data_IF_461250728317
#
_entry.id   IF_461250728317
#
_cell.length_a   1.000
_cell.length_b   1.000
_cell.length_c   1.000
_cell.angle_alpha   90.00
_cell.angle_beta   90.00
_cell.angle_gamma   90.00
#
_symmetry.space_group_name_H-M   'P 1'
#
loop_
_entity.id
_entity.type
_entity.pdbx_description
1 polymer ?
#
# COMPACT_ATOMS: atom_id res chain seq x y z
N UNK A 1 -20.34 27.70 11.11
CA UNK A 1 -21.95 26.89 11.07
C UNK A 1 -22.53 26.50 10.06
N UNK A 2 -23.91 25.51 10.41
CA UNK A 2 -24.46 24.44 9.71
C UNK A 2 -25.49 25.10 9.38
N UNK A 3 -26.10 25.20 8.75
CA UNK A 3 -28.21 25.93 8.64
C UNK A 3 -28.84 24.75 7.53
N UNK A 4 -29.77 24.90 8.85
CA UNK A 4 -31.07 23.85 7.83
C UNK A 4 -31.71 24.68 7.06
N UNK A 5 -32.15 24.40 5.99
CA UNK A 5 -33.12 25.04 4.97
C UNK A 5 -34.02 23.95 4.21
N UNK A 6 -35.07 24.34 3.85
CA UNK A 6 -36.30 23.87 3.05
C UNK A 6 -36.02 24.22 1.61
N UNK A 7 -36.09 22.88 1.02
CA UNK A 7 -36.22 23.11 -1.04
C UNK A 7 -36.85 22.31 -0.91
N UNK A 8 -38.07 22.56 -2.11
CA UNK A 8 -39.06 21.63 -2.13
C UNK A 8 -39.89 21.27 -0.85
N UNK A 9 -39.84 19.65 -0.64
CA UNK A 9 -40.48 19.34 0.23
C UNK A 9 -39.59 18.59 1.40
N UNK A 10 -38.26 18.84 0.68
CA UNK A 10 -37.26 18.31 1.83
C UNK A 10 -36.23 18.69 2.57
N UNK A 11 -35.82 18.57 3.78
CA UNK A 11 -34.88 19.26 4.86
C UNK A 11 -33.61 19.14 3.92
N UNK A 12 -32.70 20.30 3.42
CA UNK A 12 -31.42 20.37 3.52
C UNK A 12 -30.57 21.13 4.49
N UNK A 13 -29.14 20.88 4.57
CA UNK A 13 -28.05 21.04 5.62
C UNK A 13 -27.29 21.92 4.57
N UNK A 14 -27.24 23.10 4.75
CA UNK A 14 -25.63 24.07 4.29
C UNK A 14 -25.21 23.83 5.16
N UNK A 15 -23.41 23.60 4.95
CA UNK A 15 -21.98 23.81 6.24
C UNK A 15 -21.25 24.36 4.80
N UNK A 16 -19.78 24.23 5.61
CA UNK A 16 -18.40 25.30 5.11
C UNK A 16 -17.63 24.09 5.13
N UNK A 17 -16.99 23.89 4.34
CA UNK A 17 -15.98 22.67 5.02
C UNK A 17 -14.53 23.65 4.02
N UNK A 18 -13.66 24.38 4.95
CA UNK A 18 -12.26 24.74 3.82
C UNK A 18 -12.75 25.70 2.96
N UNK A 19 -13.45 26.29 3.74
CA UNK A 19 -14.02 27.69 2.43
C UNK A 19 -15.05 27.60 1.58
N UNK A 20 -15.06 25.94 1.50
CA UNK A 20 -16.50 25.92 0.38
C UNK A 20 -17.83 25.84 0.48
N UNK A 21 -18.32 26.46 0.01
CA UNK A 21 -20.08 26.04 0.52
C UNK A 21 -20.30 24.61 0.61
N UNK A 22 -21.31 23.53 1.07
CA UNK A 22 -21.74 22.75 0.67
C UNK A 22 -23.24 22.45 1.35
N UNK A 23 -24.33 21.73 -0.16
CA UNK A 23 -25.41 21.75 0.10
C UNK A 23 -25.74 20.74 -0.27
N UNK A 24 -26.24 19.63 0.87
CA UNK A 24 -26.68 18.85 0.81
C UNK A 24 -28.28 18.19 1.14
N UNK A 25 -28.93 17.73 0.32
CA UNK A 25 -30.35 16.68 0.76
C UNK A 25 -30.34 15.57 1.94
N UNK A 26 -31.11 16.35 3.08
CA UNK A 26 -30.80 14.62 3.91
C UNK A 26 -32.17 14.10 3.33
N UNK A 27 -32.60 14.05 2.76
CA UNK A 27 -33.82 12.90 2.30
C UNK A 27 -34.65 13.29 3.06
N UNK A 28 -35.07 13.60 4.31
CA UNK A 28 -36.01 13.58 5.11
C UNK A 28 -37.36 14.69 4.67
N UNK A 29 -38.50 14.50 5.06
CA UNK A 29 -39.66 15.89 4.86
C UNK A 29 -39.29 16.47 5.84
N UNK A 30 -40.07 17.91 5.61
CA UNK A 30 -40.16 19.13 6.47
C UNK A 30 -41.52 18.73 7.52
N UNK A 31 -40.79 17.74 8.77
CA UNK A 31 -41.88 17.91 9.44
C UNK A 31 -40.76 18.45 11.03
N UNK A 32 -41.75 18.75 11.89
CA UNK A 32 -41.07 19.10 13.39
C UNK A 32 -40.30 17.89 13.78
N UNK A 33 -40.34 16.69 14.05
CA UNK A 33 -39.76 15.92 14.02
C UNK A 33 -38.37 15.50 13.29
N UNK A 34 -38.66 15.17 12.13
CA UNK A 34 -37.41 15.30 11.02
C UNK A 34 -36.65 16.24 11.64
N UNK A 35 -37.03 18.15 11.18
CA UNK A 35 -35.95 19.00 11.83
C UNK A 35 -35.44 18.74 13.11
N UNK A 36 -36.29 18.43 14.16
CA UNK A 36 -35.85 18.61 15.45
C UNK A 36 -34.37 17.20 15.23
N UNK A 37 -34.53 15.97 14.78
CA UNK A 37 -33.81 15.05 14.25
C UNK A 37 -32.12 15.68 13.52
N UNK A 38 -32.47 16.66 12.40
CA UNK A 38 -31.30 16.93 12.16
C UNK A 38 -30.62 17.69 12.96
N UNK A 39 -31.39 18.84 13.55
CA UNK A 39 -30.61 19.51 14.03
C UNK A 39 -29.64 18.85 15.34
N UNK A 40 -30.63 17.85 16.26
CA UNK A 40 -29.75 17.18 17.49
C UNK A 40 -28.79 16.00 17.26
N UNK A 41 -29.21 15.24 16.15
CA UNK A 41 -28.30 14.18 15.59
C UNK A 41 -27.39 14.43 14.42
N UNK A 42 -27.71 14.62 13.19
CA UNK A 42 -27.34 14.99 12.09
C UNK A 42 -26.10 16.38 12.00
N UNK A 43 -26.39 17.68 12.45
CA UNK A 43 -25.96 18.50 12.12
C UNK A 43 -24.77 18.39 13.08
N UNK A 44 -24.53 17.97 14.74
CA UNK A 44 -23.41 17.39 15.64
C UNK A 44 -22.34 16.29 14.97
N UNK A 45 -23.28 15.46 14.42
CA UNK A 45 -22.00 14.59 13.63
C UNK A 45 -21.20 15.23 12.42
N UNK A 46 -22.18 15.91 11.59
CA UNK A 46 -21.32 16.62 10.77
C UNK A 46 -20.55 17.53 11.01
N UNK A 47 -20.70 18.45 11.88
CA UNK A 47 -19.39 19.38 12.35
C UNK A 47 -18.20 18.26 13.34
N UNK A 48 -18.69 17.76 13.68
CA UNK A 48 -17.54 16.48 14.41
C UNK A 48 -16.72 15.85 13.16
N UNK A 49 -17.49 15.28 12.05
CA UNK A 49 -16.73 14.93 11.05
C UNK A 49 -15.55 15.90 10.17
N UNK A 50 -16.11 17.17 10.11
CA UNK A 50 -15.46 18.43 9.76
C UNK A 50 -14.33 18.78 10.74
N UNK A 51 -14.24 18.29 11.83
CA UNK A 51 -13.38 18.65 13.26
C UNK A 51 -12.22 17.55 12.85
N UNK A 52 -12.64 16.62 13.01
CA UNK A 52 -11.66 15.23 12.44
C UNK A 52 -11.36 15.22 11.74
N UNK A 53 -11.82 15.50 10.32
CA UNK A 53 -11.64 15.72 8.84
C UNK A 53 -11.98 14.34 8.40
N UNK A 54 -12.90 13.63 9.00
CA UNK A 54 -13.43 12.76 8.58
C UNK A 54 -14.21 12.71 6.91
N UNK A 55 -14.62 13.91 6.68
CA UNK A 55 -15.30 14.43 5.59
C UNK A 55 -14.71 14.06 4.58
N UNK A 56 -13.29 14.10 4.67
CA UNK A 56 -12.19 13.89 3.53
C UNK A 56 -11.84 12.65 3.16
N UNK A 57 -12.54 11.68 3.78
CA UNK A 57 -12.00 10.11 3.53
C UNK A 57 -12.41 9.81 2.58
N UNK A 58 -11.45 9.87 1.27
CA UNK A 58 -11.70 9.26 0.24
C UNK A 58 -12.23 7.52 0.21
N UNK A 59 -13.12 7.04 0.14
CA UNK A 59 -13.06 5.40 -0.20
C UNK A 59 -12.15 5.25 -0.32
N UNK A 60 -12.02 3.73 1.21
CA UNK A 60 -10.68 2.98 0.47
C UNK A 60 -10.49 2.48 -0.57
N UNK A 61 -9.56 2.31 -1.36
CA UNK A 61 -9.69 1.44 -2.40
C UNK A 61 -8.90 0.21 -2.42
N UNK A 62 -8.99 -0.75 -3.27
CA UNK A 62 -8.29 -1.89 -2.80
C UNK A 62 -6.83 -1.88 -3.05
N UNK A 63 -6.44 -2.68 -2.66
CA UNK A 63 -4.78 -2.81 -2.51
C UNK A 63 -4.67 -2.78 -4.05
N UNK A 64 -5.20 -3.80 -4.85
CA UNK A 64 -5.30 -3.97 -6.72
C UNK A 64 -5.41 -2.48 -7.03
N UNK A 65 -6.13 -1.50 -6.62
CA UNK A 65 -5.78 -0.58 -7.32
C UNK A 65 -4.91 0.25 -7.11
N UNK A 66 -4.12 0.39 -6.39
CA UNK A 66 -3.12 1.06 -5.92
C UNK A 66 -1.37 -0.05 -6.64
N UNK A 67 -2.01 -1.36 -6.05
CA UNK A 67 -0.72 -2.20 -7.38
C UNK A 67 -0.75 -1.43 -8.56
N UNK A 68 -1.80 -1.44 -9.19
CA UNK A 68 -1.94 -1.39 -10.84
C UNK A 68 -0.82 0.18 -10.78
N UNK A 69 -1.40 0.88 -10.07
CA UNK A 69 -0.63 2.73 -10.32
C UNK A 69 0.89 2.06 -10.12
N UNK A 70 1.36 1.46 -8.72
CA UNK A 70 2.82 0.75 -8.65
C UNK A 70 3.32 0.14 -10.18
N UNK A 71 2.39 -0.56 -10.56
CA UNK A 71 3.20 -1.11 -12.23
C UNK A 71 2.98 -0.14 -13.29
N UNK A 72 2.18 0.76 -13.56
CA UNK A 72 2.55 1.70 -14.19
C UNK A 72 4.02 2.35 -13.92
N UNK A 73 4.22 2.91 -12.57
CA UNK A 73 5.58 3.28 -12.12
C UNK A 73 6.49 2.60 -12.60
N UNK A 74 6.84 1.35 -12.36
CA UNK A 74 7.97 0.27 -12.43
C UNK A 74 8.13 -0.14 -13.82
N UNK A 75 7.16 0.27 -14.98
CA UNK A 75 7.13 -0.41 -16.23
C UNK A 75 8.58 0.18 -17.36
N UNK A 76 8.93 1.05 -16.40
CA UNK A 76 10.60 1.39 -17.13
C UNK A 76 11.35 0.96 -16.69
N UNK A 77 11.50 -0.18 -15.78
CA UNK A 77 12.59 -0.43 -14.80
C UNK A 77 13.48 -1.62 -15.73
N UNK A 78 14.74 -1.82 -15.99
CA UNK A 78 15.08 -2.22 -16.39
C UNK A 78 15.25 -3.99 -15.46
N UNK A 79 14.97 -4.37 -14.45
CA UNK A 79 14.43 -5.35 -13.84
C UNK A 79 13.07 -5.81 -13.65
N UNK A 80 12.29 -4.85 -14.39
CA UNK A 80 10.73 -5.21 -14.40
C UNK A 80 10.65 -6.84 -14.11
N UNK A 81 10.73 -7.66 -15.40
CA UNK A 81 10.60 -8.94 -15.96
C UNK A 81 11.54 -10.05 -14.76
N UNK A 82 11.92 -9.50 -13.59
CA UNK A 82 13.10 -10.07 -13.05
C UNK A 82 12.23 -10.01 -11.74
N UNK A 83 11.52 -9.19 -11.25
CA UNK A 83 10.82 -8.49 -10.02
C UNK A 83 9.20 -8.98 -10.18
N UNK A 84 8.79 -8.63 -11.31
CA UNK A 84 7.43 -9.10 -11.76
C UNK A 84 6.69 -10.61 -11.44
N UNK A 85 7.22 -11.63 -10.98
CA UNK A 85 6.87 -12.63 -10.28
C UNK A 85 6.67 -12.83 -9.05
N UNK A 86 7.41 -11.66 -7.98
CA UNK A 86 7.34 -11.45 -6.64
C UNK A 86 6.75 -10.28 -6.95
N UNK A 87 6.38 -9.46 -7.59
CA UNK A 87 5.45 -8.77 -7.49
C UNK A 87 4.08 -8.91 -7.94
N UNK A 88 3.61 -9.88 -9.11
CA UNK A 88 2.21 -10.56 -8.91
C UNK A 88 2.15 -11.38 -7.77
N UNK A 89 2.97 -12.45 -7.13
CA UNK A 89 2.68 -12.85 -5.99
C UNK A 89 2.06 -11.90 -4.64
N UNK A 90 2.78 -11.29 -4.49
CA UNK A 90 2.40 -9.81 -3.16
C UNK A 90 0.66 -9.60 -3.79
N UNK A 91 0.43 -9.19 -5.04
CA UNK A 91 -1.22 -8.71 -5.19
C UNK A 91 -1.91 -9.67 -5.33
N UNK A 92 -1.52 -11.01 -6.00
CA UNK A 92 -2.27 -12.06 -5.54
C UNK A 92 -3.01 -12.44 -4.21
N UNK A 93 -2.41 -11.83 -3.07
CA UNK A 93 -2.83 -12.20 -1.77
C UNK A 93 -3.52 -11.02 -1.57
N UNK A 94 -3.27 -9.67 -1.77
CA UNK A 94 -4.32 -8.35 -0.97
C UNK A 94 -4.87 -7.78 -2.03
N UNK A 95 -4.84 -8.33 -3.25
CA UNK A 95 -5.32 -7.14 -4.81
C UNK A 95 -7.24 -7.17 -4.39
N UNK A 96 -8.10 -7.97 -3.49
CA UNK A 96 -9.33 -7.79 -2.87
C UNK A 96 -9.33 -7.03 -2.07
N UNK A 97 -8.43 -6.80 -1.43
CA UNK A 97 -8.69 -6.35 0.73
C UNK A 97 -8.59 -4.44 0.40
N UNK A 98 -9.75 -4.27 0.25
CA UNK A 98 -9.55 -2.50 1.02
C UNK A 98 -8.36 -2.28 1.93
N UNK A 99 -7.49 -1.43 1.30
CA UNK A 99 -5.99 -1.33 1.77
C UNK A 99 -5.92 -0.92 3.32
N UNK A 100 -6.79 -0.25 3.78
CA UNK A 100 -6.62 0.35 4.92
C UNK A 100 -7.23 -0.42 6.39
N UNK A 101 -8.02 -1.88 5.48
CA UNK A 101 -8.61 -3.07 6.40
C UNK A 101 -6.99 -3.73 6.22
N UNK A 102 -5.97 -3.05 6.00
CA UNK A 102 -4.61 -4.37 5.68
C UNK A 102 -3.71 -3.75 7.11
N UNK A 103 -3.56 -5.03 8.12
CA UNK A 103 -2.93 -4.63 9.52
C UNK A 103 -1.15 -4.88 8.97
N UNK A 104 -0.68 -4.34 10.14
CA UNK A 104 0.35 -5.00 10.10
C UNK A 104 0.94 -6.13 10.55
N UNK A 105 -0.35 -6.48 11.21
CA UNK A 105 0.05 -8.18 11.63
C UNK A 105 0.12 -9.00 10.03
N UNK A 106 -1.59 -8.46 9.68
CA UNK A 106 -1.22 -9.57 7.60
C UNK A 106 0.09 -9.64 7.41
N UNK A 107 0.66 -8.27 7.42
CA UNK A 107 2.03 -8.10 6.39
C UNK A 107 2.57 -8.96 7.06
N UNK A 108 3.19 -9.17 8.28
CA UNK A 108 3.88 -9.64 8.99
C UNK A 108 3.78 -11.24 8.78
N UNK A 109 2.32 -11.38 8.66
CA UNK A 109 2.33 -13.08 8.93
C UNK A 109 2.62 -13.52 7.35
N UNK A 110 2.02 -13.02 6.12
CA UNK A 110 2.27 -13.34 4.71
C UNK A 110 3.73 -13.02 4.64
N UNK A 111 4.53 -12.11 5.14
CA UNK A 111 5.96 -12.44 5.24
C UNK A 111 7.16 -13.56 5.37
N UNK A 112 6.60 -13.80 7.07
CA UNK A 112 7.05 -15.07 7.20
C UNK A 112 6.21 -16.58 6.99
N UNK A 113 5.18 -16.58 6.64
CA UNK A 113 4.80 -18.02 5.74
C UNK A 113 5.53 -18.09 4.45
N UNK A 114 6.09 -17.35 3.90
CA UNK A 114 6.58 -17.17 2.88
C UNK A 114 8.04 -18.84 2.88
N UNK A 115 8.60 -19.45 2.42
CA UNK A 115 9.36 -20.49 2.39
C UNK A 115 10.36 -20.48 1.50
N UNK A 116 11.22 -19.25 2.13
CA UNK A 116 12.33 -18.37 1.33
C UNK A 116 13.21 -17.64 2.35
N UNK A 117 14.47 -17.53 1.80
CA UNK A 117 15.36 -17.26 2.59
C UNK A 117 14.90 -15.66 3.08
N UNK A 118 15.60 -15.08 4.53
CA UNK A 118 15.12 -13.62 4.95
C UNK A 118 15.61 -12.43 3.48
N UNK A 119 16.80 -13.10 3.19
CA UNK A 119 17.08 -11.84 1.96
C UNK A 119 16.30 -11.90 0.97
N UNK A 120 15.42 -12.96 0.33
CA UNK A 120 14.46 -12.80 -0.21
C UNK A 120 13.15 -12.33 0.02
N UNK A 121 12.71 -12.07 0.92
CA UNK A 121 11.39 -11.74 1.93
C UNK A 121 11.68 -10.27 1.77
N UNK A 122 13.18 -9.70 1.58
CA UNK A 122 13.52 -8.18 1.71
C UNK A 122 12.45 -8.05 0.44
N UNK A 123 12.11 -8.57 -0.69
CA UNK A 123 11.87 -7.94 -1.80
C UNK A 123 10.25 -8.09 -1.77
N UNK A 124 9.74 -8.77 -1.31
CA UNK A 124 8.05 -9.12 -1.39
C UNK A 124 7.96 -7.91 0.03
N UNK A 125 8.37 -7.40 0.84
CA UNK A 125 7.98 -6.55 1.78
C UNK A 125 8.24 -5.19 1.03
N UNK A 126 9.51 -5.10 0.37
CA UNK A 126 10.02 -3.95 -0.50
C UNK A 126 8.25 -3.35 -1.18
N UNK A 127 7.48 -4.39 -2.00
CA UNK A 127 6.57 -3.87 -2.83
C UNK A 127 5.15 -3.91 -1.68
N UNK A 128 5.33 -3.90 -1.05
CA UNK A 128 4.28 -3.90 0.29
C UNK A 128 4.53 -2.74 0.76
N UNK A 129 5.97 -2.09 0.80
CA UNK A 129 6.08 -0.75 1.44
C UNK A 129 5.75 0.27 0.38
N UNK A 130 5.94 -0.32 -0.96
CA UNK A 130 5.97 0.94 -1.92
C UNK A 130 4.58 1.35 -2.27
N UNK A 131 3.63 0.16 -2.44
CA UNK A 131 2.13 0.37 -2.61
C UNK A 131 1.38 0.66 -1.56
N UNK A 132 1.65 0.47 -0.15
CA UNK A 132 0.83 1.45 1.02
C UNK A 132 1.77 2.69 1.19
N UNK A 133 2.99 3.29 0.06
CA UNK A 133 2.84 4.69 0.64
C UNK A 133 1.99 5.22 -0.58
N UNK A 134 1.95 4.76 -1.93
CA UNK A 134 1.50 5.45 -2.98
C UNK A 134 -0.20 5.48 -2.19
N UNK A 135 -0.57 4.93 -1.12
CA UNK A 135 -2.16 5.24 -0.59
C UNK A 135 -2.19 6.21 0.63
N UNK A 136 -0.74 6.64 1.47
CA UNK A 136 -0.65 7.90 1.74
C UNK A 136 -1.01 9.10 1.20
N UNK A 137 0.03 8.38 -0.21
CA UNK A 137 0.01 9.60 -1.45
C UNK A 137 -1.38 10.27 -1.79
N UNK A 138 -2.31 9.19 -1.57
CA UNK A 138 -3.25 9.23 -1.76
C UNK A 138 -4.67 9.48 -0.74
N UNK A 139 -4.01 9.84 0.65
CA UNK A 139 -4.78 10.16 1.95
C UNK A 139 -5.40 9.38 2.19
N UNK A 140 -5.31 7.75 2.02
CA UNK A 140 -6.10 6.71 2.72
C UNK A 140 -5.60 6.72 3.56
N UNK A 141 -4.45 6.31 4.18
CA UNK A 141 -3.47 5.93 4.87
C UNK A 141 -2.67 7.15 5.86
N UNK A 142 -2.87 6.93 6.97
CA UNK A 142 -1.85 7.85 7.53
C UNK A 142 -0.57 7.26 8.02
N UNK A 143 -0.46 5.92 8.06
CA UNK A 143 0.88 5.19 8.13
C UNK A 143 0.89 4.10 7.31
N UNK A 144 2.48 3.62 7.12
CA UNK A 144 2.48 2.49 6.31
C UNK A 144 2.44 1.02 7.03
N UNK A 145 1.64 0.37 6.82
CA UNK A 145 2.12 -1.18 7.86
C UNK A 145 3.08 -2.06 7.51
N UNK A 146 3.63 -1.53 6.83
CA UNK A 146 4.80 -2.66 5.65
C UNK A 146 6.12 -2.33 6.37
N UNK A 147 6.59 -0.93 7.06
CA UNK A 147 7.08 -0.23 7.79
C UNK A 147 7.88 -0.58 9.22
N UNK A 148 9.00 -1.03 9.47
CA UNK A 148 9.63 -1.38 10.48
C UNK A 148 9.25 -3.50 10.78
N UNK A 149 9.17 -3.69 9.75
CA UNK A 149 9.13 -5.43 10.09
C UNK A 149 10.61 -5.80 10.25
N UNK A 150 10.93 -6.51 11.35
CA UNK A 150 11.91 -6.66 11.35
C UNK A 150 11.48 -8.31 10.79
N UNK A 151 13.01 -8.92 9.62
CA UNK A 151 13.06 -10.00 9.10
C UNK A 151 14.32 -10.99 10.12
N UNK A 152 13.92 -12.05 10.52
CA UNK A 152 14.94 -12.53 11.12
C UNK A 152 16.14 -13.08 10.20
N UNK A 153 17.39 -13.27 10.73
CA UNK A 153 18.60 -13.43 9.68
C UNK A 153 18.61 -14.79 9.95
N UNK A 154 18.85 -14.74 8.27
CA UNK A 154 19.34 -16.15 8.07
C UNK A 154 20.79 -16.28 8.65
N UNK A 155 21.28 -17.53 9.19
CA UNK A 155 22.94 -17.92 9.24
C UNK A 155 23.76 -17.76 7.93
N UNK A 156 24.68 -16.77 8.16
CA UNK A 156 25.44 -16.74 6.84
C UNK A 156 26.29 -17.54 6.38
N UNK A 157 26.04 -18.68 5.40
CA UNK A 157 27.12 -19.32 5.30
C UNK A 157 28.32 -18.86 5.01
N UNK A 158 29.76 -19.11 5.59
CA UNK A 158 30.85 -18.96 5.23
C UNK A 158 30.93 -18.94 3.64
N UNK A 159 31.37 -17.94 3.08
CA UNK A 159 31.60 -18.49 1.46
C UNK A 159 33.40 -18.53 1.42
N UNK A 160 33.36 -19.87 0.84
CA UNK A 160 34.61 -20.45 0.62
C UNK A 160 35.06 -19.80 -0.33
N UNK A 161 36.01 -19.70 -0.81
CA UNK A 161 37.16 -18.88 -1.87
C UNK A 161 37.79 -20.10 -2.66
N UNK A 162 38.13 -20.19 -3.96
CA UNK A 162 39.03 -20.60 -4.47
C UNK A 162 40.82 -20.38 -3.88
N UNK A 163 41.18 -21.12 -3.29
CA UNK A 163 42.58 -21.46 -3.37
C UNK A 163 43.64 -21.53 -4.47
N UNK A 164 44.54 -20.97 -4.28
CA UNK A 164 45.70 -20.51 -5.58
C UNK A 164 45.74 -21.78 -6.48
N UNK A 165 46.29 -22.49 -5.34
CA UNK A 165 46.14 -24.29 -6.03
C UNK A 165 44.59 -24.65 -6.89
N UNK A 166 43.50 -24.47 -6.32
CA UNK A 166 42.66 -24.67 -6.89
C UNK A 166 42.14 -23.87 -8.48
N UNK A 167 42.35 -22.69 -8.21
CA UNK A 167 42.31 -21.60 -9.55
C UNK A 167 43.61 -22.32 -10.69
N UNK A 168 44.74 -22.78 -10.18
CA UNK A 168 45.17 -23.13 -11.34
C UNK A 168 45.34 -24.54 -11.84
N UNK A 169 44.43 -25.36 -11.14
CA UNK A 169 44.12 -26.57 -11.72
C UNK A 169 42.70 -26.02 -12.53
N UNK A 170 41.91 -25.28 -12.35
CA UNK A 170 40.92 -24.67 -13.32
C UNK A 170 41.55 -24.66 -13.96
N UNK A 171 42.85 -23.36 -14.23
CA UNK A 171 43.22 -22.72 -15.60
C UNK A 171 44.02 -24.20 -16.50
N UNK A 172 44.58 -24.90 -15.96
CA UNK A 172 45.46 -25.90 -16.02
C UNK A 172 44.47 -27.20 -17.48
N UNK A 173 43.15 -27.36 -16.79
CA UNK A 173 42.29 -28.36 -17.48
C UNK A 173 41.40 -27.16 -18.48
N UNK A 174 41.49 -25.80 -18.28
CA UNK A 174 40.42 -25.15 -18.66
C UNK A 174 40.80 -25.55 -20.62
N UNK A 175 39.83 -25.86 -21.60
CA UNK A 175 40.13 -25.97 -23.12
C UNK A 175 39.37 -24.85 -23.74
N UNK A 176 39.83 -24.34 -25.54
CA UNK A 176 39.28 -23.41 -26.12
C UNK A 176 39.25 -22.40 -25.62
N UNK A 177 37.46 -21.50 -25.43
CA UNK A 177 37.24 -20.51 -25.73
C UNK A 177 37.19 -19.95 -24.35
N UNK A 178 37.06 -20.98 -23.15
CA UNK A 178 37.26 -21.23 -21.86
C UNK A 178 38.34 -20.35 -21.04
N UNK A 179 39.73 -20.99 -21.66
CA UNK A 179 40.37 -20.35 -20.77
C UNK A 179 41.00 -19.28 -20.87
N UNK A 180 40.84 -17.94 -22.03
CA UNK A 180 40.77 -17.00 -22.32
C UNK A 180 40.05 -15.66 -21.05
N UNK A 181 38.92 -16.35 -20.60
CA UNK A 181 37.65 -15.94 -20.14
C UNK A 181 37.73 -16.04 -18.69
N UNK A 182 38.44 -17.32 -18.45
CA UNK A 182 38.96 -17.68 -16.68
C UNK A 182 40.02 -16.60 -16.52
N UNK A 183 40.90 -16.75 -17.11
CA UNK A 183 42.37 -15.92 -16.42
C UNK A 183 41.96 -14.33 -16.71
N UNK A 184 40.77 -13.36 -17.39
CA UNK A 184 40.40 -12.60 -17.21
C UNK A 184 39.33 -12.35 -15.85
N UNK A 185 38.94 -13.01 -15.76
CA UNK A 185 37.65 -13.38 -14.20
C UNK A 185 38.28 -13.39 -12.81
#
# INVERSE_FOLDING_TARGET
MANVYVRGNKLWVDYFVEGRRVRKATGLEDTKSNRAFVNKTIIPKLLTMIATGEIHRRQPKTFGHYFKVFLTLKDSNRSYFVKKPIWDKVNARFKDLEIDKITRLDVKSYITSLPIKAVSKGAYKTVLQEVFELAIDDGILSTNPAVNIKLRDDSQKKIEYFSKEEVNLILSNAEGIMKPYLMLA
#
